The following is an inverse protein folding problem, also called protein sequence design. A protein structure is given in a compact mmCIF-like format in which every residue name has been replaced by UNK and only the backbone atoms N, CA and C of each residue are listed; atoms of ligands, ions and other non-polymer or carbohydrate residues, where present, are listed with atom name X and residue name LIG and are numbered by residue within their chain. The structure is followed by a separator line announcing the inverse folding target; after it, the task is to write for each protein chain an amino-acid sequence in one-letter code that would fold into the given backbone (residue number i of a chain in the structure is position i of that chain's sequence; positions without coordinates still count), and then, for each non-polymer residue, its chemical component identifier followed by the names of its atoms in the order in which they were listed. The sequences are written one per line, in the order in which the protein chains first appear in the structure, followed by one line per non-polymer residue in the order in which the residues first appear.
data_IF_400148145405
#
_entry.id   IF_400148145405
#
_cell.length_a   1.000
_cell.length_b   1.000
_cell.length_c   1.000
_cell.angle_alpha   90.00
_cell.angle_beta   90.00
_cell.angle_gamma   90.00
#
_symmetry.space_group_name_H-M   'P 1'
#
loop_
_entity.id
_entity.type
_entity.pdbx_description
1 polymer ?
#
# COMPACT_ATOMS: atom_id res chain seq x y z
N UNK A 1 -22.39 59.19 8.00
CA UNK A 1 -21.71 60.25 8.25
C UNK A 1 -20.18 59.68 7.33
N UNK A 2 -19.62 59.79 6.66
CA UNK A 2 -18.90 61.20 5.55
C UNK A 2 -17.79 60.90 5.60
N UNK A 3 -16.55 60.25 4.83
CA UNK A 3 -15.59 60.71 4.14
C UNK A 3 -14.38 61.95 4.47
N UNK A 4 -13.60 61.22 4.27
CA UNK A 4 -12.44 62.26 3.61
C UNK A 4 -11.11 62.46 4.50
N UNK A 5 -10.20 61.27 3.22
CA UNK A 5 -9.50 62.34 2.22
C UNK A 5 -8.10 62.87 2.21
N UNK A 6 -6.94 62.08 1.58
CA UNK A 6 -5.77 62.93 1.10
C UNK A 6 -4.32 63.09 2.01
N UNK A 7 -3.17 62.94 1.38
CA UNK A 7 -2.29 63.27 0.44
C UNK A 7 -1.09 62.60 0.29
N UNK A 8 -0.86 62.08 -0.81
CA UNK A 8 0.03 62.16 -2.09
C UNK A 8 1.56 61.68 -1.32
N UNK A 9 2.53 61.51 -1.83
CA UNK A 9 2.79 60.89 -3.37
C UNK A 9 4.39 61.07 -3.75
N UNK A 10 5.05 60.53 -4.37
CA UNK A 10 6.65 60.92 -4.85
C UNK A 10 7.92 60.23 -4.24
N UNK A 11 8.74 59.57 -4.70
CA UNK A 11 9.51 59.50 -6.08
C UNK A 11 10.25 58.45 -6.43
N UNK A 12 9.88 57.67 -6.94
CA UNK A 12 10.83 57.10 -8.12
C UNK A 12 12.49 56.94 -7.55
N UNK A 13 13.52 56.20 -7.96
CA UNK A 13 14.59 56.09 -8.51
C UNK A 13 15.24 54.61 -8.80
N UNK A 14 15.30 53.99 -10.35
CA UNK A 14 16.43 53.00 -10.45
C UNK A 14 17.75 52.72 -10.02
N UNK A 15 17.68 51.24 -9.34
CA UNK A 15 18.81 50.91 -10.11
C UNK A 15 18.59 49.31 -10.64
N UNK A 16 19.14 49.32 -12.26
CA UNK A 16 19.77 47.92 -12.26
C UNK A 16 20.80 47.51 -12.10
N UNK A 17 20.76 46.77 -11.50
CA UNK A 17 22.14 45.71 -11.68
C UNK A 17 21.51 44.05 -12.44
N UNK A 18 22.28 43.69 -13.32
CA UNK A 18 21.94 42.39 -14.12
C UNK A 18 22.42 40.99 -13.75
N UNK A 19 21.47 40.02 -13.70
CA UNK A 19 21.47 38.76 -13.23
C UNK A 19 22.82 38.01 -13.42
N UNK A 20 23.06 37.02 -12.47
CA UNK A 20 23.05 35.72 -13.47
C UNK A 20 22.09 34.73 -13.00
N UNK A 21 21.57 33.78 -13.67
CA UNK A 21 20.57 33.05 -13.48
C UNK A 21 21.14 31.61 -12.60
N UNK A 22 20.65 32.00 -11.36
CA UNK A 22 20.79 31.09 -10.59
C UNK A 22 19.35 30.09 -10.40
N UNK A 23 19.31 29.27 -11.12
CA UNK A 23 18.06 28.42 -10.92
C UNK A 23 18.44 27.48 -9.55
N UNK A 24 17.54 27.73 -8.88
CA UNK A 24 17.39 26.61 -8.26
C UNK A 24 16.31 25.56 -8.72
N UNK A 25 17.53 24.59 -9.46
CA UNK A 25 17.13 23.47 -9.33
C UNK A 25 16.46 22.39 -8.17
N UNK A 26 15.27 22.27 -8.14
CA UNK A 26 14.65 21.34 -7.67
C UNK A 26 15.58 20.13 -7.74
N UNK A 27 16.57 20.22 -6.75
CA UNK A 27 17.34 18.92 -6.48
C UNK A 27 16.59 18.37 -6.45
N UNK A 28 16.05 17.55 -7.58
CA UNK A 28 15.37 16.05 -7.87
C UNK A 28 17.05 15.56 -7.66
N UNK A 29 17.44 15.27 -6.46
CA UNK A 29 18.01 14.35 -5.64
C UNK A 29 17.27 12.94 -5.58
N UNK A 30 16.65 12.38 -6.79
CA UNK A 30 15.90 10.98 -6.32
C UNK A 30 17.02 10.17 -5.44
N UNK A 31 17.02 10.38 -4.38
CA UNK A 31 17.11 9.04 -3.27
C UNK A 31 15.68 9.26 -2.94
N UNK A 32 15.11 8.03 -4.28
CA UNK A 32 13.58 7.44 -3.79
C UNK A 32 14.25 6.35 -3.45
N UNK A 33 15.02 6.15 -2.06
CA UNK A 33 14.81 5.26 -1.27
C UNK A 33 13.56 4.93 -1.49
N UNK A 34 13.03 3.17 -2.10
CA UNK A 34 11.70 2.98 -2.33
C UNK A 34 11.02 3.15 -0.75
N UNK A 35 9.41 2.79 -1.47
CA UNK A 35 9.11 2.87 0.56
C UNK A 35 9.63 1.45 0.56
N UNK A 36 9.83 0.31 -0.13
CA UNK A 36 11.10 -0.88 0.57
C UNK A 36 12.14 -0.54 1.12
N UNK A 37 12.78 0.49 0.88
CA UNK A 37 14.13 0.77 1.26
C UNK A 37 13.99 1.44 2.75
N UNK A 38 13.32 1.87 3.30
CA UNK A 38 12.81 2.39 4.25
C UNK A 38 13.38 1.46 5.99
N UNK A 39 13.48 0.65 5.64
CA UNK A 39 13.53 -0.42 6.79
C UNK A 39 14.82 -1.34 6.39
N UNK A 40 15.81 -0.78 6.31
CA UNK A 40 17.29 -1.56 5.69
C UNK A 40 18.21 -2.20 6.89
N UNK A 41 17.44 -3.27 7.66
CA UNK A 41 18.25 -2.89 9.03
C UNK A 41 19.22 -3.61 9.00
N UNK A 42 19.43 -4.72 7.67
CA UNK A 42 20.62 -5.28 7.38
C UNK A 42 21.63 -4.56 6.99
N UNK A 43 21.64 -3.56 6.57
CA UNK A 43 22.50 -2.56 5.79
C UNK A 43 22.93 -1.67 6.76
N UNK A 44 22.65 -1.57 7.96
CA UNK A 44 23.19 -0.61 9.01
C UNK A 44 24.24 -0.99 9.66
N UNK A 45 25.29 -0.51 10.00
CA UNK A 45 26.36 -1.26 11.31
C UNK A 45 25.93 -1.00 12.66
N UNK A 46 26.76 -1.56 13.38
CA UNK A 46 26.09 -2.16 14.49
C UNK A 46 25.51 -0.28 15.50
N UNK A 47 26.52 0.48 15.50
CA UNK A 47 26.46 1.56 16.02
C UNK A 47 25.04 2.57 15.84
N UNK A 48 24.43 1.70 14.49
CA UNK A 48 23.33 2.54 13.80
C UNK A 48 22.09 2.06 14.06
N UNK A 49 22.18 0.35 14.26
CA UNK A 49 21.16 -0.23 14.18
C UNK A 49 19.71 0.05 15.10
N UNK A 50 20.73 0.53 16.79
CA UNK A 50 19.33 1.07 17.58
C UNK A 50 18.17 2.20 16.86
N UNK A 51 18.84 2.89 15.92
CA UNK A 51 18.22 4.43 15.61
C UNK A 51 17.18 3.60 14.06
N UNK A 52 18.03 2.68 13.51
CA UNK A 52 17.39 2.30 12.24
C UNK A 52 16.73 1.50 12.74
N UNK A 53 16.53 0.96 13.70
CA UNK A 53 15.33 0.05 14.50
C UNK A 53 14.13 0.81 14.65
N UNK A 54 14.67 1.68 15.75
CA UNK A 54 13.36 3.43 16.44
C UNK A 54 12.74 3.35 14.78
N UNK A 55 13.38 4.00 13.80
CA UNK A 55 12.55 4.46 12.38
C UNK A 55 11.85 3.58 11.70
N UNK A 56 12.15 2.41 11.58
CA UNK A 56 11.64 1.05 11.13
C UNK A 56 10.30 0.81 11.88
N UNK A 57 10.32 1.03 13.24
CA UNK A 57 8.94 0.41 14.23
C UNK A 57 8.24 1.59 14.21
N UNK A 58 8.57 2.85 13.90
CA UNK A 58 7.01 3.97 13.29
C UNK A 58 6.94 3.97 11.95
N UNK A 59 7.60 3.50 11.73
CA UNK A 59 6.98 3.38 9.68
C UNK A 59 6.35 2.47 9.58
N UNK A 60 6.21 0.65 10.42
CA UNK A 60 5.63 0.20 10.79
C UNK A 60 4.35 -0.04 11.71
N UNK A 61 4.41 0.63 12.41
CA UNK A 61 3.64 1.26 12.95
C UNK A 61 2.44 2.62 12.58
N UNK A 62 2.84 3.04 11.48
CA UNK A 62 2.25 4.30 10.81
C UNK A 62 1.98 3.22 9.70
N UNK A 63 1.82 1.49 9.03
CA UNK A 63 1.10 0.44 8.61
C UNK A 63 1.35 -0.16 7.64
N UNK A 64 2.67 0.94 7.57
CA UNK A 64 3.69 0.10 6.25
C UNK A 64 3.66 -1.37 6.02
N UNK A 65 3.29 -2.25 5.18
CA UNK A 65 3.27 -3.62 5.38
C UNK A 65 4.74 -4.44 4.95
N UNK A 66 5.73 -3.73 4.30
CA UNK A 66 6.59 -3.75 4.15
C UNK A 66 7.80 -3.75 5.65
N UNK A 67 7.71 -2.42 5.99
CA UNK A 67 8.86 -2.13 7.40
C UNK A 67 7.77 -3.44 8.26
N UNK A 68 6.81 -3.41 8.37
CA UNK A 68 6.26 -4.64 9.34
C UNK A 68 6.55 -6.13 8.84
N UNK A 69 6.91 -6.36 7.74
CA UNK A 69 7.33 -7.77 7.23
C UNK A 69 9.08 -7.80 7.47
N UNK A 70 9.58 -6.59 7.49
CA UNK A 70 11.30 -6.70 7.57
C UNK A 70 11.45 -6.92 9.30
N UNK A 71 10.45 -5.76 10.20
CA UNK A 71 10.71 -6.46 11.52
C UNK A 71 10.34 -7.97 11.49
N UNK A 72 8.96 -8.25 11.33
CA UNK A 72 9.12 -10.03 11.03
C UNK A 72 10.28 -10.83 11.54
N UNK A 73 11.05 -10.51 9.91
CA UNK A 73 12.86 -11.08 9.75
C UNK A 73 13.56 -10.79 10.38
N UNK A 74 13.08 -9.26 11.21
CA UNK A 74 14.68 -9.19 12.05
C UNK A 74 14.17 -10.43 13.38
N UNK A 75 12.89 -10.03 13.69
CA UNK A 75 12.94 -10.95 15.09
C UNK A 75 13.03 -12.14 15.13
N UNK A 76 12.69 -12.81 13.95
CA UNK A 76 12.35 -14.23 13.20
C UNK A 76 14.06 -14.61 13.35
N UNK A 77 14.80 -14.29 12.55
CA UNK A 77 15.82 -14.94 12.49
C UNK A 77 16.87 -14.33 13.95
N UNK A 78 16.95 -13.02 14.71
CA UNK A 78 17.71 -12.92 15.74
C UNK A 78 19.11 -12.48 15.20
N UNK A 79 19.90 -12.68 14.76
CA UNK A 79 21.20 -12.52 14.33
C UNK A 79 21.90 -11.43 14.75
N UNK A 80 21.33 -10.55 15.31
CA UNK A 80 21.33 -8.78 15.68
C UNK A 80 20.64 -8.29 16.53
N UNK A 81 19.57 -9.75 17.27
CA UNK A 81 18.92 -8.89 18.32
C UNK A 81 18.45 -10.83 18.58
N UNK A 82 18.23 -10.49 20.01
CA UNK A 82 17.68 -11.87 20.72
C UNK A 82 16.27 -12.42 19.85
N UNK A 83 16.40 -13.67 19.32
CA UNK A 83 14.99 -13.96 18.26
C UNK A 83 13.96 -14.17 19.41
N UNK A 84 13.39 -13.47 18.59
CA UNK A 84 11.80 -13.48 19.35
C UNK A 84 10.65 -14.08 18.27
N UNK A 85 10.34 -15.13 18.37
CA UNK A 85 9.12 -15.24 17.46
C UNK A 85 7.77 -14.99 17.56
N UNK A 86 7.15 -14.29 19.03
CA UNK A 86 6.01 -13.81 19.05
C UNK A 86 5.98 -12.69 18.71
N UNK A 87 6.95 -11.62 19.25
CA UNK A 87 7.03 -10.21 18.33
C UNK A 87 7.51 -10.55 16.48
N UNK A 88 7.91 -11.52 16.27
CA UNK A 88 8.22 -11.58 14.31
C UNK A 88 6.62 -11.89 14.19
N UNK A 89 5.68 -12.65 15.00
CA UNK A 89 4.12 -13.30 14.63
C UNK A 89 3.43 -12.20 14.73
N UNK A 90 3.31 -11.47 15.55
CA UNK A 90 2.75 -9.98 15.27
C UNK A 90 2.97 -8.74 13.84
N UNK A 91 4.15 -8.86 14.05
CA UNK A 91 4.45 -8.25 12.97
C UNK A 91 3.94 -8.63 11.71
N UNK A 92 4.03 -10.29 11.62
CA UNK A 92 3.66 -10.93 10.13
C UNK A 92 2.03 -11.18 9.69
N UNK A 93 1.81 -11.24 11.03
CA UNK A 93 -0.09 -11.12 11.09
C UNK A 93 -0.61 -9.30 10.31
N UNK A 94 0.68 -8.46 11.35
CA UNK A 94 -0.37 -7.07 10.21
C UNK A 94 0.25 -7.11 9.01
N UNK A 95 1.47 -7.10 8.17
CA UNK A 95 1.36 -7.37 7.21
C UNK A 95 0.71 -8.29 6.31
N UNK A 96 0.50 -9.58 6.97
CA UNK A 96 -0.54 -10.67 5.97
C UNK A 96 -1.85 -10.28 5.85
N UNK A 97 -2.38 -9.72 6.74
CA UNK A 97 -3.79 -8.55 6.82
C UNK A 97 -3.98 -7.63 5.69
N UNK A 98 -2.58 -6.77 5.49
CA UNK A 98 -2.83 -5.88 4.68
C UNK A 98 -2.28 -6.60 2.75
N UNK A 99 -2.05 -8.10 2.87
CA UNK A 99 -1.95 -8.80 1.52
C UNK A 99 -0.50 -8.67 1.30
N UNK A 100 0.70 -8.35 2.24
CA UNK A 100 2.19 -8.23 1.62
C UNK A 100 2.67 -10.02 1.91
N UNK A 101 2.71 -10.26 0.23
CA UNK A 101 2.88 -11.81 0.24
C UNK A 101 4.21 -12.71 0.93
N UNK A 102 5.16 -11.53 1.25
CA UNK A 102 6.39 -12.36 2.08
C UNK A 102 5.94 -12.62 3.33
N UNK A 103 5.06 -11.81 4.09
CA UNK A 103 4.70 -11.66 5.35
C UNK A 103 3.94 -13.22 5.13
N UNK A 104 2.32 -13.16 4.16
CA UNK A 104 2.00 -14.28 4.05
C UNK A 104 2.53 -15.54 3.88
N UNK A 105 3.49 -15.95 3.29
CA UNK A 105 4.07 -17.04 3.02
C UNK A 105 5.26 -17.14 4.95
N UNK A 106 5.80 -16.54 5.43
CA UNK A 106 6.21 -16.97 6.92
C UNK A 106 5.12 -17.20 7.33
N UNK A 107 3.89 -16.28 7.51
CA UNK A 107 2.98 -16.96 8.37
C UNK A 107 2.13 -18.46 8.33
N UNK A 108 2.06 -18.44 7.08
CA UNK A 108 1.38 -19.82 6.21
C UNK A 108 2.51 -20.99 6.88
N UNK A 109 3.77 -20.74 7.01
CA UNK A 109 4.62 -21.47 7.42
C UNK A 109 5.02 -21.76 8.53
N UNK A 110 4.59 -20.61 9.26
CA UNK A 110 4.64 -20.91 10.75
C UNK A 110 3.29 -21.40 11.37
N UNK A 111 1.99 -21.07 10.78
CA UNK A 111 0.95 -22.41 10.84
C UNK A 111 1.16 -23.89 10.60
N UNK A 112 1.69 -23.89 9.42
CA UNK A 112 2.37 -25.16 9.04
C UNK A 112 2.49 -26.02 10.03
N UNK A 113 3.94 -25.66 10.89
CA UNK A 113 4.91 -26.83 11.62
C UNK A 113 4.79 -26.39 12.98
N UNK A 114 3.58 -25.48 13.43
CA UNK A 114 3.26 -25.08 14.67
C UNK A 114 4.30 -23.98 15.25
N UNK A 115 4.94 -23.45 14.30
CA UNK A 115 6.11 -22.71 15.06
C UNK A 115 6.27 -21.03 15.51
N UNK A 116 5.78 -20.93 17.03
CA UNK A 116 5.39 -19.68 17.71
C UNK A 116 4.00 -19.55 17.78
N UNK A 117 3.03 -20.52 17.02
CA UNK A 117 1.52 -20.54 17.09
C UNK A 117 1.16 -21.66 17.09
N UNK A 118 -0.51 -22.07 17.73
CA UNK A 118 -0.91 -23.81 17.40
C UNK A 118 -0.71 -24.30 15.85
N UNK A 119 -0.20 -25.53 15.48
CA UNK A 119 -0.34 -25.38 14.40
C UNK A 119 -1.81 -25.98 13.51
N UNK A 120 -2.20 -25.45 12.75
CA UNK A 120 -3.31 -25.24 12.06
C UNK A 120 -3.11 -25.10 9.93
N UNK A 121 -3.03 -26.51 9.78
CA UNK A 121 -3.12 -26.95 8.46
C UNK A 121 -4.04 -26.29 7.78
N UNK A 122 -5.76 -25.72 7.90
CA UNK A 122 -6.07 -25.36 6.95
C UNK A 122 -6.27 -23.94 7.13
N UNK A 123 -5.88 -23.01 8.22
CA UNK A 123 -5.12 -22.16 8.27
C UNK A 123 -4.10 -21.55 7.59
N UNK A 124 -3.00 -22.20 7.04
CA UNK A 124 -1.72 -22.61 6.45
C UNK A 124 -2.16 -21.92 5.38
N UNK A 125 -3.00 -23.52 4.75
CA UNK A 125 -3.05 -23.53 3.31
C UNK A 125 -3.94 -22.34 2.58
N UNK A 126 -4.60 -21.46 3.40
CA UNK A 126 -5.61 -20.51 3.02
C UNK A 126 -4.46 -19.29 3.05
N UNK A 127 -3.56 -18.96 4.03
CA UNK A 127 -2.38 -17.71 4.00
C UNK A 127 -1.69 -18.03 2.61
N UNK A 128 -1.18 -19.57 2.55
CA UNK A 128 -0.24 -19.65 1.43
C UNK A 128 -0.97 -19.45 -0.17
N UNK A 129 -2.01 -20.08 0.03
CA UNK A 129 -2.83 -20.00 -1.38
C UNK A 129 -3.13 -17.90 -1.67
N UNK A 130 -3.49 -17.16 -0.34
CA UNK A 130 -3.17 -16.03 -0.41
C UNK A 130 -2.17 -15.51 -0.95
N UNK A 131 -0.87 -15.97 -0.52
CA UNK A 131 0.56 -15.57 -0.76
C UNK A 131 0.87 -15.36 -2.51
N UNK A 132 0.43 -17.08 -2.81
CA UNK A 132 0.58 -17.09 -3.79
C UNK A 132 0.10 -16.17 -4.80
N UNK A 133 -1.30 -15.82 -4.48
CA UNK A 133 -2.21 -14.81 -5.48
C UNK A 133 -1.60 -13.92 -5.50
N UNK A 134 -1.09 -13.16 -4.07
CA UNK A 134 -0.43 -11.67 -4.00
C UNK A 134 1.14 -11.77 -4.91
N UNK A 135 1.81 -13.05 -5.27
CA UNK A 135 2.65 -12.92 -5.69
C UNK A 135 3.99 -13.41 -5.65
N UNK A 136 4.02 -14.33 -4.44
CA UNK A 136 4.79 -15.48 -3.61
C UNK A 136 4.48 -17.05 -4.15
N UNK A 137 5.28 -16.46 -5.40
CA UNK A 137 5.81 -18.56 -6.28
C UNK A 137 5.88 -19.57 -5.61
N UNK A 138 6.43 -19.45 -4.75
CA UNK A 138 7.16 -20.56 -3.71
C UNK A 138 5.60 -20.62 -2.68
N UNK A 139 4.89 -20.23 -2.56
CA UNK A 139 3.73 -20.39 -1.55
C UNK A 139 2.64 -21.38 -2.78
N UNK A 140 2.57 -21.94 -3.67
CA UNK A 140 1.92 -22.64 -4.55
C UNK A 140 2.48 -24.19 -3.82
N UNK A 141 3.69 -24.25 -4.38
CA UNK A 141 4.28 -25.44 -3.94
C UNK A 141 4.03 -25.92 -2.33
N UNK A 142 4.25 -25.02 -1.51
CA UNK A 142 4.21 -25.38 0.11
C UNK A 142 2.55 -25.62 -0.12
N UNK A 143 1.39 -24.45 -0.45
CA UNK A 143 0.29 -24.72 -0.40
C UNK A 143 0.02 -26.02 -0.70
N UNK A 144 0.13 -27.18 -1.77
CA UNK A 144 -0.12 -28.01 -2.26
C UNK A 144 0.68 -29.11 -1.36
N UNK A 145 1.91 -29.07 -0.44
CA UNK A 145 2.59 -29.79 0.54
C UNK A 145 1.42 -30.10 1.70
N UNK A 146 1.30 -28.95 2.08
CA UNK A 146 0.22 -28.72 3.40
C UNK A 146 -1.01 -29.46 2.95
N UNK A 147 -1.88 -29.53 1.73
CA UNK A 147 -2.72 -29.91 1.49
C UNK A 147 -2.56 -31.25 1.81
N UNK A 148 -1.56 -32.10 1.43
CA UNK A 148 -1.53 -34.08 1.36
C UNK A 148 -1.24 -33.79 2.78
N UNK A 149 -1.33 -32.82 3.86
CA UNK A 149 -1.27 -33.71 5.12
C UNK A 149 -2.57 -33.46 6.06
N UNK A 150 -3.69 -32.85 5.09
CA UNK A 150 -4.86 -32.42 5.82
C UNK A 150 -6.36 -33.49 5.57
N UNK A 151 -6.80 -34.02 6.28
CA UNK A 151 -7.88 -35.11 5.81
C UNK A 151 -8.79 -33.96 5.14
N UNK A 152 -9.83 -34.72 4.80
CA UNK A 152 -10.98 -34.68 3.24
C UNK A 152 -11.76 -33.16 3.96
N UNK A 153 -11.93 -33.25 5.68
CA UNK A 153 -12.94 -32.21 5.82
C UNK A 153 -12.17 -31.10 5.75
N UNK A 154 -10.88 -31.56 6.55
CA UNK A 154 -10.13 -29.82 6.63
C UNK A 154 -9.93 -29.36 5.46
N UNK A 155 -9.40 -30.18 4.53
CA UNK A 155 -9.25 -29.58 2.92
C UNK A 155 -10.30 -29.01 2.35
N UNK A 156 -11.44 -29.25 2.59
CA UNK A 156 -13.24 -28.24 2.48
C UNK A 156 -13.21 -27.71 2.80
N UNK A 157 -13.32 -27.37 4.34
CA UNK A 157 -13.75 -26.10 5.24
C UNK A 157 -12.46 -25.62 4.69
N UNK A 158 -11.12 -25.88 4.69
CA UNK A 158 -10.43 -24.33 3.92
C UNK A 158 -10.63 -24.08 2.47
N UNK A 159 -10.85 -24.90 1.29
CA UNK A 159 -11.38 -24.47 0.10
C UNK A 159 -12.46 -23.59 -0.25
N UNK A 160 -14.08 -24.07 0.97
CA UNK A 160 -14.81 -22.76 0.86
C UNK A 160 -14.69 -22.23 1.49
N UNK A 161 -13.53 -21.55 2.58
CA UNK A 161 -12.94 -20.33 2.88
C UNK A 161 -12.17 -19.58 1.88
N UNK A 162 -11.35 -20.51 1.10
CA UNK A 162 -11.06 -19.30 -0.06
C UNK A 162 -12.12 -18.93 -1.05
N UNK A 163 -13.05 -19.86 -1.54
CA UNK A 163 -14.10 -19.52 -2.27
C UNK A 163 -15.28 -18.64 -2.06
N UNK A 164 -14.72 -18.18 -0.26
CA UNK A 164 -15.96 -16.77 0.02
C UNK A 164 -15.41 -15.84 0.02
N UNK A 165 -13.70 -15.83 0.05
CA UNK A 165 -12.86 -15.08 -0.04
C UNK A 165 -12.77 -14.09 -0.89
N UNK A 166 -12.79 -15.08 -2.64
CA UNK A 166 -12.65 -14.57 -3.98
C UNK A 166 -14.17 -14.61 -4.00
N UNK A 167 -15.71 -14.84 -3.77
CA UNK A 167 -16.47 -14.25 -3.99
C UNK A 167 -16.79 -12.88 -3.42
N UNK A 168 -16.23 -12.47 -2.11
CA UNK A 168 -16.28 -11.19 -1.91
C UNK A 168 -15.65 -10.53 -1.97
N UNK A 169 -14.24 -10.97 -3.00
CA UNK A 169 -13.82 -9.88 -3.50
C UNK A 169 -14.04 -8.89 -4.88
N UNK A 170 -14.78 -10.06 -5.72
CA UNK A 170 -15.13 -10.05 -7.12
C UNK A 170 -16.78 -9.23 -6.34
N UNK A 171 -17.37 -9.17 -5.36
CA UNK A 171 -18.56 -8.44 -4.91
C UNK A 171 -18.49 -6.61 -4.75
N UNK A 172 -17.14 -6.32 -4.32
CA UNK A 172 -16.29 -5.62 -3.97
C UNK A 172 -15.94 -4.51 -5.35
N UNK A 173 -15.06 -5.37 -6.09
CA UNK A 173 -14.92 -5.00 -7.48
C UNK A 173 -16.07 -4.35 -8.18
N UNK A 174 -17.51 -5.08 -7.76
CA UNK A 174 -18.53 -4.85 -8.64
C UNK A 174 -19.02 -3.94 -7.88
N UNK A 175 -19.76 -3.52 -6.82
CA UNK A 175 -19.74 -2.66 -6.15
C UNK A 175 -18.51 -0.97 -6.18
N UNK A 176 -17.77 -0.82 -6.40
CA UNK A 176 -16.76 0.17 -6.94
C UNK A 176 -16.61 0.81 -7.94
N UNK A 177 -17.28 -0.88 -8.97
CA UNK A 177 -17.62 -0.15 -10.54
C UNK A 177 -18.47 0.48 -10.73
N UNK A 178 -19.81 -0.19 -10.14
CA UNK A 178 -20.85 0.63 -9.69
C UNK A 178 -20.98 1.67 -9.11
N UNK A 179 -20.57 2.05 -8.07
CA UNK A 179 -20.56 3.41 -7.13
C UNK A 179 -19.57 4.20 -8.61
N UNK A 180 -18.49 4.31 -9.53
CA UNK A 180 -18.39 4.35 -10.17
C UNK A 180 -18.57 5.16 -11.40
N UNK A 181 -19.79 4.57 -11.78
CA UNK A 181 -21.01 5.12 -12.91
C UNK A 181 -20.89 6.27 -13.36
N UNK A 182 -21.57 6.54 -14.54
CA UNK A 182 -20.74 7.57 -15.42
C UNK A 182 -21.90 9.10 -15.13
N UNK A 183 -22.01 9.82 -14.14
CA UNK A 183 -22.70 11.24 -13.80
C UNK A 183 -21.96 12.16 -15.19
N UNK A 184 -20.59 11.45 -15.55
CA UNK A 184 -20.18 12.36 -16.53
C UNK A 184 -19.79 12.07 -17.72
N UNK A 185 -20.58 11.62 -18.51
CA UNK A 185 -20.27 11.33 -19.93
C UNK A 185 -21.69 11.52 -20.71
N UNK A 186 -22.10 12.65 -20.66
CA UNK A 186 -22.98 12.97 -22.30
C UNK A 186 -22.41 14.36 -22.21
N UNK A 187 -21.67 14.51 -23.34
CA UNK A 187 -22.03 16.03 -23.54
C UNK A 187 -23.29 16.53 -24.04
N UNK A 188 -24.10 16.95 -23.19
CA UNK A 188 -25.28 18.02 -23.65
C UNK A 188 -25.02 18.16 -25.63
N UNK A 189 -25.04 17.23 -26.42
CA UNK A 189 -25.32 17.73 -28.05
C UNK A 189 -26.65 18.47 -28.03
N UNK A 190 -26.12 20.08 -28.20
CA UNK A 190 -27.14 20.92 -28.27
C UNK A 190 -27.69 20.74 -29.86
N UNK A 191 -28.89 20.07 -29.74
CA UNK A 191 -29.37 20.60 -31.31
C UNK A 191 -29.20 21.88 -31.88
N UNK A 192 -28.73 22.53 -32.91
CA UNK A 192 -28.93 23.78 -33.34
C UNK A 192 -30.55 24.07 -33.51
N UNK A 193 -30.72 25.16 -32.88
CA UNK A 193 -32.21 25.60 -33.00
C UNK A 193 -32.49 25.68 -34.36
N UNK A 194 -34.21 25.41 -34.69
CA UNK A 194 -34.13 25.90 -35.82
C UNK A 194 -34.31 27.21 -36.43
N UNK A 195 -34.02 27.51 -37.34
CA UNK A 195 -33.86 28.87 -37.96
C UNK A 195 -35.35 29.71 -37.95
N UNK A 196 -35.44 30.61 -37.64
CA UNK A 196 -36.62 31.32 -37.56
C UNK A 196 -37.31 31.51 -38.96
N UNK A 197 -38.31 31.44 -39.40
CA UNK A 197 -39.52 31.02 -40.75
C UNK A 197 -39.50 32.66 -40.92
N UNK A 198 -38.79 32.78 -42.00
CA UNK A 198 -39.20 34.39 -42.54
C UNK A 198 -40.42 34.01 -43.56
N UNK A 199 -41.18 34.44 -42.68
CA UNK A 199 -42.42 35.27 -43.56
C UNK A 199 -42.45 36.31 -44.82
N UNK A 200 -43.06 35.87 -45.97
CA UNK A 200 -43.13 36.62 -47.14
C UNK A 200 -43.41 37.88 -46.69
N UNK A 201 -43.30 39.09 -46.52
CA UNK A 201 -44.38 40.36 -46.63
C UNK A 201 -44.31 40.56 -48.42
N UNK A 202 -45.52 41.36 -48.45
CA UNK A 202 -46.03 41.05 -50.25
C UNK A 202 -44.85 42.31 -51.34
#
# INVERSE_FOLDING_TARGET
MTTSFSRYARSALFACLALPAGAWAQSGNSLLISTEERCALNRVDDESLPLALESCEDIAEAGNLHAQYELGEFYYHGERTERDIETALAWYERASLQGHPGAQYRLGLMHSQGEGVERNLPQAYVILKMAAVNGKDAAMDASDTVATQMNQQELAAATQVLSTLFRNYLSQIREEQLSRSPTEAAPTMQLPEPAPSESPQP
#
